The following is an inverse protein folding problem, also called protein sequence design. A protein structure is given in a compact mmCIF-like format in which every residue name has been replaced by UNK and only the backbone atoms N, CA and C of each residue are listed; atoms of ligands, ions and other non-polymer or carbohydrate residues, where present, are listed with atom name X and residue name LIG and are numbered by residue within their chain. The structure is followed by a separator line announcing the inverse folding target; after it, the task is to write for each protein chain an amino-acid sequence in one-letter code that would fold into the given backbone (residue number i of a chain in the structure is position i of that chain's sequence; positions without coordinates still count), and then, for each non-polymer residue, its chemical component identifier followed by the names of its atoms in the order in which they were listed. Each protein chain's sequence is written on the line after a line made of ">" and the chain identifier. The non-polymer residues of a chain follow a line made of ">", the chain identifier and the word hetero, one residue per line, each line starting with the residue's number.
data_IF_262615353234
#
_entry.id   IF_262615353234
#
_cell.length_a   1.000
_cell.length_b   1.000
_cell.length_c   1.000
_cell.angle_alpha   90.00
_cell.angle_beta   90.00
_cell.angle_gamma   90.00
#
_symmetry.space_group_name_H-M   'P 1'
#
loop_
_entity.id
_entity.type
_entity.pdbx_description
1 polymer ?
#
# COMPACT_ATOMS: atom_id res chain seq x y z
N UNK A 1 9.98 -37.06 -6.53
CA UNK A 1 10.73 -35.76 -6.84
C UNK A 1 10.25 -34.60 -5.93
N UNK A 2 10.73 -33.78 -5.04
CA UNK A 2 10.41 -32.93 -4.56
C UNK A 2 10.32 -31.78 -5.08
N UNK A 3 9.59 -31.44 -6.24
CA UNK A 3 9.40 -29.88 -6.86
C UNK A 3 10.12 -28.73 -5.50
N UNK A 4 11.27 -28.34 -5.99
CA UNK A 4 11.28 -27.00 -5.17
C UNK A 4 10.25 -26.02 -5.78
N UNK A 5 10.04 -25.46 -4.70
CA UNK A 5 8.91 -24.72 -4.66
C UNK A 5 9.33 -23.54 -4.31
N UNK A 6 10.34 -22.52 -5.77
CA UNK A 6 11.27 -21.73 -5.54
C UNK A 6 9.50 -20.42 -5.60
N UNK A 7 9.98 -19.02 -4.95
CA UNK A 7 9.17 -18.55 -4.88
C UNK A 7 8.76 -17.56 -6.66
N UNK A 8 7.16 -17.46 -6.65
CA UNK A 8 6.96 -17.14 -7.81
C UNK A 8 5.94 -16.01 -7.93
N UNK A 9 5.81 -15.05 -8.97
CA UNK A 9 4.29 -14.25 -9.30
C UNK A 9 3.07 -15.33 -8.79
N UNK A 10 3.11 -16.17 -9.53
CA UNK A 10 1.83 -17.53 -9.01
C UNK A 10 1.52 -17.40 -7.69
N UNK A 11 2.81 -17.98 -6.99
CA UNK A 11 2.76 -17.99 -5.64
C UNK A 11 2.58 -17.41 -4.97
N UNK A 12 2.36 -15.86 -5.25
CA UNK A 12 1.98 -14.62 -4.59
C UNK A 12 0.99 -14.18 -4.55
N UNK A 13 0.09 -14.32 -5.65
CA UNK A 13 -0.92 -14.01 -6.06
C UNK A 13 -1.91 -15.26 -5.65
N UNK A 14 -1.55 -16.48 -5.52
CA UNK A 14 -2.56 -17.23 -4.99
C UNK A 14 -2.71 -17.06 -3.19
N UNK A 15 -1.30 -16.80 -2.71
CA UNK A 15 -1.06 -16.00 -1.47
C UNK A 15 -2.24 -14.80 -1.17
N UNK A 16 -2.39 -14.26 -1.76
CA UNK A 16 -3.02 -13.08 -2.01
C UNK A 16 -4.79 -13.21 -2.17
N UNK A 17 -4.94 -14.19 -3.20
CA UNK A 17 -6.24 -14.95 -3.15
C UNK A 17 -6.84 -15.58 -2.38
N UNK A 18 -6.21 -16.37 -1.60
CA UNK A 18 -6.45 -17.20 -0.27
C UNK A 18 -6.71 -16.52 1.07
N UNK A 19 -6.02 -15.12 1.18
CA UNK A 19 -6.54 -14.25 1.91
C UNK A 19 -7.67 -13.58 1.59
N UNK A 20 -8.41 -12.67 0.53
CA UNK A 20 -9.09 -12.33 0.03
C UNK A 20 -10.11 -13.46 0.26
N UNK A 21 -10.35 -14.80 -0.20
CA UNK A 21 -11.06 -15.42 0.40
C UNK A 21 -11.91 -16.14 1.43
N UNK A 22 -10.76 -16.21 2.19
CA UNK A 22 -10.16 -16.16 3.84
C UNK A 22 -11.26 -14.61 4.47
N UNK A 23 -10.62 -13.89 3.95
CA UNK A 23 -11.72 -12.66 4.65
C UNK A 23 -13.80 -12.92 4.12
N UNK A 24 -13.56 -12.85 3.14
CA UNK A 24 -14.82 -13.64 2.23
C UNK A 24 -15.78 -13.99 3.56
N UNK A 25 -14.84 -15.49 3.34
CA UNK A 25 -15.46 -16.36 4.27
C UNK A 25 -15.82 -15.83 5.95
N UNK A 26 -14.83 -14.95 6.33
CA UNK A 26 -15.38 -14.43 7.50
C UNK A 26 -16.44 -13.34 7.39
N UNK A 27 -16.92 -12.51 6.53
CA UNK A 27 -17.59 -11.52 5.94
C UNK A 27 -19.40 -12.44 5.75
N UNK A 28 -19.13 -13.51 5.92
CA UNK A 28 -19.85 -14.55 5.69
C UNK A 28 -20.70 -15.01 6.42
N UNK A 29 -19.89 -14.99 7.17
CA UNK A 29 -19.87 -15.46 8.97
C UNK A 29 -20.31 -15.05 9.59
N UNK A 30 -20.30 -13.39 9.48
CA UNK A 30 -20.43 -12.36 10.25
C UNK A 30 -21.53 -11.52 9.93
N UNK A 31 -22.18 -11.51 8.74
CA UNK A 31 -22.49 -10.79 8.12
C UNK A 31 -24.06 -10.84 8.60
N UNK A 32 -24.78 -11.51 9.79
CA UNK A 32 -26.18 -11.29 10.23
C UNK A 32 -25.96 -10.33 11.33
N UNK A 33 -24.69 -10.50 12.43
CA UNK A 33 -24.41 -10.03 13.59
C UNK A 33 -23.63 -8.60 13.45
N UNK A 34 -22.95 -8.83 12.42
CA UNK A 34 -21.96 -7.50 12.03
C UNK A 34 -21.64 -6.97 10.37
N UNK A 35 -22.82 -6.52 9.68
CA UNK A 35 -22.52 -6.04 8.68
C UNK A 35 -21.52 -4.88 8.30
N UNK A 36 -20.86 -3.96 9.26
CA UNK A 36 -20.39 -3.88 8.69
C UNK A 36 -19.00 -3.56 8.32
N UNK A 37 -18.70 -5.33 8.58
CA UNK A 37 -16.97 -5.87 8.59
C UNK A 37 -17.29 -5.87 6.82
N UNK A 38 -17.71 -5.86 5.81
CA UNK A 38 -18.62 -6.16 4.81
C UNK A 38 -17.46 -4.70 4.10
N UNK A 39 -17.34 -3.79 4.91
CA UNK A 39 -16.99 -2.15 4.31
C UNK A 39 -15.50 -2.32 4.99
N UNK A 40 -15.15 -2.94 5.34
CA UNK A 40 -13.58 -3.01 6.03
C UNK A 40 -13.01 -3.37 5.34
N UNK A 41 -11.63 -2.78 4.79
CA UNK A 41 -10.82 -3.15 3.34
C UNK A 41 -9.64 -3.00 3.70
N UNK A 42 -8.61 -2.65 2.84
CA UNK A 42 -7.09 -2.70 3.48
C UNK A 42 -6.44 -2.43 1.95
N UNK A 43 -5.30 -1.53 1.86
CA UNK A 43 -4.57 -1.52 0.47
C UNK A 43 -3.47 -2.98 1.39
N UNK A 44 -2.63 -3.30 0.55
CA UNK A 44 -1.72 -4.34 1.06
C UNK A 44 -0.18 -4.43 -0.17
N UNK A 45 0.68 -4.12 1.14
CA UNK A 45 1.82 -3.87 0.02
C UNK A 45 3.00 -4.82 0.72
N UNK A 46 3.30 -5.87 -0.42
CA UNK A 46 4.45 -7.18 0.02
C UNK A 46 5.53 -6.74 -0.49
N UNK A 47 6.51 -7.28 0.04
CA UNK A 47 8.48 -6.94 -0.53
C UNK A 47 8.48 -8.74 -0.26
N UNK A 48 9.22 -9.29 -1.02
CA UNK A 48 9.82 -10.64 -1.01
C UNK A 48 11.29 -10.04 -1.46
N UNK A 49 12.24 -10.71 -0.88
CA UNK A 49 13.35 -11.14 -1.33
C UNK A 49 13.44 -12.58 -1.45
N UNK A 50 14.19 -13.40 -2.61
CA UNK A 50 14.31 -14.67 -2.80
C UNK A 50 15.27 -14.75 -4.05
N UNK A 51 16.01 -15.59 -3.77
CA UNK A 51 17.45 -15.86 -4.76
C UNK A 51 17.67 -14.62 -5.86
N UNK A 52 18.17 -13.79 -5.03
CA UNK A 52 18.57 -12.60 -6.14
C UNK A 52 17.52 -12.12 -6.56
N UNK A 53 15.94 -12.29 -6.15
CA UNK A 53 14.69 -11.59 -6.89
C UNK A 53 14.55 -10.83 -5.65
N UNK A 54 14.17 -9.38 -6.10
CA UNK A 54 12.79 -8.57 -5.27
C UNK A 54 11.67 -8.87 -6.00
N UNK A 55 10.30 -9.51 -5.17
CA UNK A 55 9.07 -9.10 -5.76
C UNK A 55 8.31 -8.25 -5.11
N UNK A 56 8.03 -7.34 -5.97
CA UNK A 56 6.78 -5.93 -4.67
C UNK A 56 5.57 -6.28 -5.20
N UNK A 57 4.32 -6.96 -4.43
CA UNK A 57 3.55 -7.09 -5.10
C UNK A 57 2.39 -6.01 -4.58
N UNK A 58 1.08 -5.28 -5.03
CA UNK A 58 0.39 -4.20 -4.54
C UNK A 58 -0.52 -4.20 -4.75
N UNK A 59 -2.07 -3.49 -3.75
CA UNK A 59 -2.94 -3.37 -3.96
C UNK A 59 -3.11 -1.93 -3.22
N UNK A 60 -3.96 -1.17 -3.92
CA UNK A 60 -4.05 0.17 -3.36
C UNK A 60 -2.98 0.88 -3.68
N UNK A 61 -2.80 2.13 -3.05
CA UNK A 61 -2.14 3.59 -2.82
C UNK A 61 -0.58 3.35 -2.26
N UNK A 62 -0.27 2.50 -1.07
CA UNK A 62 1.32 1.80 -0.57
C UNK A 62 2.01 2.15 -1.83
N UNK A 63 2.78 2.28 -1.52
CA UNK A 63 4.09 2.12 -2.47
C UNK A 63 5.33 1.52 -1.99
N UNK A 64 6.26 1.42 -3.00
CA UNK A 64 7.66 0.69 -2.64
C UNK A 64 8.76 1.41 -3.60
N UNK A 65 9.70 2.17 -3.07
CA UNK A 65 10.74 2.50 -3.84
C UNK A 65 12.09 2.17 -3.22
N UNK A 66 12.63 1.71 -4.08
CA UNK A 66 14.33 1.34 -4.09
C UNK A 66 14.91 3.05 -4.03
N UNK A 67 16.57 2.57 -3.28
CA UNK A 67 17.02 3.39 -3.70
C UNK A 67 18.18 2.88 -4.26
N UNK A 68 18.87 3.12 -5.94
CA UNK A 68 20.16 2.59 -6.24
C UNK A 68 20.95 3.67 -6.59
N UNK A 69 22.29 3.34 -6.25
CA UNK A 69 23.54 4.15 -6.35
C UNK A 69 24.21 4.07 -7.53
N UNK A 70 24.44 5.57 -8.15
CA UNK A 70 25.14 5.65 -9.49
C UNK A 70 26.48 6.05 -8.82
N UNK A 71 27.24 5.01 -9.37
CA UNK A 71 28.83 4.51 -9.14
C UNK A 71 29.42 6.01 -9.73
N UNK A 72 29.42 6.59 -11.10
CA UNK A 72 29.94 7.41 -11.24
C UNK A 72 29.82 9.00 -10.07
N UNK A 73 28.45 9.37 -9.83
CA UNK A 73 28.19 10.46 -8.84
C UNK A 73 28.50 10.20 -7.48
N UNK A 74 28.32 9.02 -7.00
CA UNK A 74 27.62 8.74 -5.52
C UNK A 74 26.37 8.74 -4.78
N UNK A 75 25.68 9.43 -5.78
CA UNK A 75 24.40 9.45 -5.93
C UNK A 75 23.07 8.21 -5.50
N UNK A 76 22.25 8.33 -5.35
CA UNK A 76 21.56 7.36 -4.87
C UNK A 76 19.80 7.87 -6.02
N UNK A 77 19.86 7.31 -6.91
CA UNK A 77 18.66 7.65 -7.61
C UNK A 77 17.34 6.61 -6.86
N UNK A 78 16.01 7.57 -6.73
CA UNK A 78 15.25 6.17 -6.67
C UNK A 78 14.14 6.24 -7.78
N UNK A 79 14.08 4.58 -7.70
CA UNK A 79 13.40 3.32 -8.80
C UNK A 79 12.17 3.23 -7.95
N UNK A 80 11.06 3.72 -8.31
CA UNK A 80 9.94 2.94 -7.93
C UNK A 80 9.11 2.05 -8.33
N UNK A 81 9.37 0.33 -7.41
CA UNK A 81 8.98 -0.39 -8.02
C UNK A 81 7.61 -1.12 -7.82
N UNK A 82 6.44 -0.55 -7.24
CA UNK A 82 4.50 -0.87 -7.38
C UNK A 82 4.35 0.14 -8.17
N UNK A 83 3.35 -0.57 -8.93
CA UNK A 83 1.89 0.09 -9.54
C UNK A 83 1.09 0.69 -8.67
N UNK A 84 0.60 2.13 -8.66
CA UNK A 84 -0.34 2.54 -7.86
C UNK A 84 -1.72 2.53 -8.45
N UNK A 85 -3.03 1.70 -7.59
CA UNK A 85 -4.28 1.44 -7.96
C UNK A 85 -5.65 2.90 -7.44
N UNK A 86 -5.14 4.25 -7.66
CA UNK A 86 -5.95 5.28 -7.29
C UNK A 86 -6.35 5.80 -8.53
N UNK A 87 -7.54 5.85 -7.42
CA UNK A 87 -8.77 6.86 -8.28
C UNK A 87 -8.05 8.36 -9.19
N UNK A 88 -7.04 9.17 -8.24
CA UNK A 88 -6.05 9.93 -8.83
C UNK A 88 -5.19 10.05 -10.05
N UNK A 89 -5.09 8.62 -10.15
CA UNK A 89 -4.15 8.74 -11.33
C UNK A 89 -5.06 8.19 -12.32
N UNK A 90 -4.92 8.92 -13.86
CA UNK A 90 -5.58 8.82 -14.91
C UNK A 90 -5.72 7.53 -15.35
N UNK A 91 -4.35 6.68 -16.19
CA UNK A 91 -4.37 5.45 -16.20
C UNK A 91 -5.48 4.62 -15.19
N UNK A 92 -5.65 4.45 -14.39
CA UNK A 92 -6.52 4.12 -13.43
C UNK A 92 -7.79 4.58 -13.46
N UNK A 93 -8.43 5.66 -13.78
CA UNK A 93 -9.29 5.83 -13.96
C UNK A 93 -9.93 5.63 -15.79
N UNK A 94 -8.68 5.59 -16.21
CA UNK A 94 -9.64 4.89 -17.70
C UNK A 94 -9.59 3.66 -17.44
N UNK A 95 -8.73 2.69 -16.71
CA UNK A 95 -9.14 1.16 -16.72
C UNK A 95 -10.50 0.93 -16.40
N UNK A 96 -11.10 1.63 -14.63
CA UNK A 96 -12.11 1.65 -14.48
C UNK A 96 -13.58 2.10 -15.47
N UNK A 97 -13.14 3.07 -16.35
CA UNK A 97 -14.03 3.03 -17.21
C UNK A 97 -14.36 2.19 -18.43
N UNK A 98 -13.41 1.68 -18.93
CA UNK A 98 -12.93 0.49 -19.67
C UNK A 98 -13.94 -0.45 -19.27
N UNK A 99 -13.67 -1.01 -18.09
CA UNK A 99 -14.23 -1.90 -17.29
C UNK A 99 -15.95 -1.78 -16.92
N UNK A 100 -16.48 -0.97 -17.07
CA UNK A 100 -17.32 -0.70 -16.21
C UNK A 100 -18.43 0.69 -17.61
N UNK A 101 -18.02 0.34 -18.67
CA UNK A 101 -18.36 1.15 -19.54
C UNK A 101 -19.97 1.66 -20.04
N UNK A 102 -20.97 0.79 -19.03
CA UNK A 102 -22.44 1.40 -18.49
C UNK A 102 -22.60 2.07 -17.56
N UNK A 103 -21.46 2.31 -16.91
CA UNK A 103 -21.59 2.68 -15.35
C UNK A 103 -20.96 4.47 -15.15
N UNK A 104 -21.39 5.33 -15.89
CA UNK A 104 -21.33 6.66 -15.81
C UNK A 104 -20.32 7.20 -14.88
N UNK A 105 -21.03 6.36 -13.34
CA UNK A 105 -20.73 6.88 -11.89
C UNK A 105 -19.20 6.04 -11.57
N UNK A 106 -19.15 4.89 -12.19
CA UNK A 106 -18.16 4.41 -11.60
C UNK A 106 -16.70 5.16 -11.05
N UNK A 107 -16.33 6.14 -11.42
CA UNK A 107 -15.16 7.06 -10.90
C UNK A 107 -16.08 8.46 -10.76
N UNK A 108 -16.19 9.25 -10.03
CA UNK A 108 -16.50 10.55 -10.04
C UNK A 108 -15.66 11.82 -8.99
N UNK A 109 -15.71 12.73 -9.10
CA UNK A 109 -15.01 13.75 -8.37
C UNK A 109 -15.22 14.22 -7.38
N UNK A 110 -15.22 14.30 -6.13
CA UNK A 110 -15.97 14.83 -5.21
C UNK A 110 -14.78 15.78 -4.01
N UNK A 111 -15.64 16.90 -3.95
CA UNK A 111 -14.54 17.87 -3.15
C UNK A 111 -13.24 18.26 -3.95
N UNK A 112 -12.67 17.93 -5.07
CA UNK A 112 -11.59 17.83 -5.54
C UNK A 112 -11.02 16.56 -5.83
N UNK A 113 -11.44 15.69 -5.08
CA UNK A 113 -10.97 14.08 -4.60
C UNK A 113 -11.29 13.22 -5.91
N UNK A 114 -10.94 12.51 -6.63
CA UNK A 114 -11.88 11.17 -7.60
C UNK A 114 -11.79 10.13 -6.54
N UNK A 115 -13.24 9.70 -7.00
CA UNK A 115 -13.50 8.16 -5.87
C UNK A 115 -14.38 7.26 -6.94
N UNK A 116 -13.91 6.26 -6.82
CA UNK A 116 -14.68 4.85 -7.12
C UNK A 116 -15.47 5.01 -6.49
N UNK A 117 -17.24 4.90 -7.49
CA UNK A 117 -18.22 5.26 -6.69
C UNK A 117 -18.64 6.63 -6.02
N UNK A 118 -18.05 7.53 -5.80
CA UNK A 118 -17.91 8.29 -5.07
C UNK A 118 -17.69 8.17 -3.66
N UNK A 119 -17.31 7.07 -3.16
CA UNK A 119 -16.82 6.36 -1.86
C UNK A 119 -15.22 6.20 -1.32
N UNK A 120 -14.27 5.75 -2.30
CA UNK A 120 -13.29 5.04 -1.66
C UNK A 120 -12.36 5.80 -2.72
N UNK A 121 -11.25 5.91 -2.58
CA UNK A 121 -9.92 6.40 -4.02
C UNK A 121 -8.93 5.33 -4.34
N UNK A 122 -9.13 4.26 -3.89
CA UNK A 122 -8.51 3.02 -4.83
C UNK A 122 -9.42 2.03 -5.34
N UNK A 123 -8.90 1.29 -5.80
CA UNK A 123 -9.24 0.18 -6.97
C UNK A 123 -9.30 -0.78 -7.00
N UNK A 124 -8.29 -1.58 -6.44
CA UNK A 124 -7.96 -2.40 -5.77
C UNK A 124 -7.28 -3.10 -4.12
N UNK A 125 -7.62 -3.64 -2.84
CA UNK A 125 -7.69 -3.80 -2.05
C UNK A 125 -8.28 -5.08 -1.72
N UNK A 126 -8.13 -5.56 -0.29
CA UNK A 126 -7.99 -7.07 0.65
C UNK A 126 -9.26 -6.26 0.88
N UNK A 127 -10.59 -7.16 1.09
CA UNK A 127 -11.64 -6.62 1.79
C UNK A 127 -12.33 -5.84 0.93
N UNK A 128 -13.26 -4.87 1.51
CA UNK A 128 -14.12 -3.90 0.68
C UNK A 128 -15.71 -4.84 0.11
N UNK A 129 -15.53 -5.95 0.75
CA UNK A 129 -16.51 -7.16 0.22
C UNK A 129 -17.85 -6.27 -0.43
N UNK A 130 -18.21 -5.28 -0.19
CA UNK A 130 -19.49 -4.66 -0.38
C UNK A 130 -19.18 -3.71 -1.49
N UNK A 131 -18.11 -4.00 -2.25
CA UNK A 131 -17.77 -3.57 -3.50
C UNK A 131 -17.31 -4.37 -4.34
N UNK A 132 -17.54 -5.64 -3.75
CA UNK A 132 -16.94 -6.88 -4.66
C UNK A 132 -18.28 -7.73 -4.98
N UNK A 133 -19.21 -7.99 -4.28
CA UNK A 133 -20.06 -8.41 -4.05
C UNK A 133 -21.56 -7.64 -3.97
N UNK A 134 -22.29 -7.59 -4.59
CA UNK A 134 -23.78 -7.20 -4.29
C UNK A 134 -24.41 -7.48 -3.69
N UNK A 135 -24.07 -9.10 -3.24
CA UNK A 135 -25.33 -9.44 -1.83
C UNK A 135 -24.40 -8.72 -0.19
N UNK A 136 -23.70 -7.68 -0.32
CA UNK A 136 -23.01 -7.07 0.46
C UNK A 136 -23.51 -5.90 0.37
N UNK A 137 -24.14 -5.44 -0.57
CA UNK A 137 -24.33 -4.12 -0.90
C UNK A 137 -25.63 -3.71 -0.60
N UNK A 138 -26.24 -3.92 0.45
CA UNK A 138 -27.72 -3.86 0.84
C UNK A 138 -27.73 -3.90 2.76
N UNK A 139 -29.42 -4.07 2.86
CA UNK A 139 -29.26 -3.79 4.16
C UNK A 139 -28.88 -5.41 4.74
N UNK A 140 -28.44 -5.27 6.05
CA UNK A 140 -28.47 -4.40 6.90
C UNK A 140 -27.20 -3.17 7.12
N UNK A 141 -26.32 -3.41 5.83
CA UNK A 141 -25.22 -2.28 6.37
C UNK A 141 -25.73 -1.03 6.19
N UNK A 142 -25.17 0.22 6.77
CA UNK A 142 -25.02 1.45 6.92
C UNK A 142 -24.92 2.30 5.39
N UNK A 143 -26.42 3.17 5.49
CA UNK A 143 -26.68 3.71 4.05
C UNK A 143 -25.43 4.20 3.17
N UNK A 144 -24.63 4.84 3.83
CA UNK A 144 -23.31 5.53 3.76
C UNK A 144 -22.45 4.86 2.81
N UNK A 145 -22.60 3.27 3.07
CA UNK A 145 -21.95 2.30 2.06
C UNK A 145 -22.98 1.95 1.14
N UNK A 146 -23.38 1.97 1.16
CA UNK A 146 -24.75 0.95 -0.30
C UNK A 146 -25.07 2.53 -1.13
N UNK A 147 -24.60 1.43 -2.62
CA UNK A 147 -25.03 2.32 -3.51
C UNK A 147 -26.27 2.02 -3.80
N UNK A 148 -26.65 3.18 -4.83
CA UNK A 148 -28.71 3.18 -5.09
C UNK A 148 -28.99 2.33 -6.30
N UNK A 149 -27.82 1.78 -7.40
CA UNK A 149 -27.70 0.74 -7.94
C UNK A 149 -27.22 0.40 -7.41
N UNK A 150 -27.60 -1.56 -7.88
CA UNK A 150 -27.24 -2.80 -7.59
C UNK A 150 -26.03 -2.76 -9.36
N UNK A 151 -24.76 -3.66 -8.55
CA UNK A 151 -23.68 -3.87 -9.62
C UNK A 151 -23.43 -5.32 -10.04
N UNK A 152 -23.73 -5.86 -11.21
CA UNK A 152 -22.97 -7.27 -11.94
C UNK A 152 -21.69 -7.74 -11.58
N UNK A 153 -21.14 -6.74 -11.74
CA UNK A 153 -19.10 -7.13 -11.97
C UNK A 153 -19.15 -6.43 -10.32
N UNK A 154 -17.70 -6.80 -9.87
CA UNK A 154 -17.36 -6.24 -8.85
C UNK A 154 -16.39 -5.18 -9.12
N UNK A 155 -16.72 -4.00 -8.62
CA UNK A 155 -16.23 -2.66 -8.77
C UNK A 155 -14.69 -2.70 -8.31
N UNK A 156 -14.53 -3.38 -7.27
CA UNK A 156 -12.95 -3.40 -6.90
C UNK A 156 -12.34 -4.57 -7.14
N UNK A 157 -11.13 -5.21 -7.37
CA UNK A 157 -10.23 -5.80 -7.53
C UNK A 157 -9.22 -6.24 -6.03
N UNK A 158 -9.30 -7.77 -6.27
CA UNK A 158 -8.63 -8.21 -5.05
C UNK A 158 -6.87 -8.82 -5.59
N UNK A 159 -6.93 -8.71 -7.35
CA UNK A 159 -5.94 -8.68 -8.13
C UNK A 159 -4.71 -7.73 -7.74
N UNK A 160 -3.91 -8.63 -7.40
CA UNK A 160 -2.54 -7.67 -7.40
C UNK A 160 -1.74 -7.45 -8.30
N UNK A 161 -1.01 -5.79 -8.28
CA UNK A 161 0.05 -5.73 -9.51
C UNK A 161 1.41 -6.14 -9.28
N UNK A 162 1.75 -7.24 -9.62
CA UNK A 162 3.08 -7.52 -9.03
C UNK A 162 4.85 -7.33 -9.91
N UNK A 163 5.80 -6.89 -9.46
CA UNK A 163 6.84 -6.72 -10.12
C UNK A 163 7.58 -7.48 -9.76
N UNK A 164 8.84 -8.15 -10.50
CA UNK A 164 9.91 -9.03 -10.17
C UNK A 164 11.23 -8.43 -10.67
N UNK A 165 11.88 -8.23 -10.37
CA UNK A 165 13.69 -7.68 -10.88
C UNK A 165 14.35 -8.35 -9.83
N UNK A 166 15.86 -8.40 -10.73
CA UNK A 166 16.85 -8.68 -9.79
C UNK A 166 18.12 -7.89 -9.34
N UNK A 167 17.94 -8.32 -7.85
CA UNK A 167 18.90 -7.68 -7.13
C UNK A 167 19.96 -7.14 -7.62
N UNK A 168 20.46 -5.53 -8.11
CA UNK A 168 21.59 -4.96 -8.72
C UNK A 168 22.74 -4.36 -7.10
N UNK A 169 24.07 -4.90 -7.25
CA UNK A 169 25.13 -5.00 -6.27
C UNK A 169 24.88 -2.89 -5.98
N UNK A 170 24.29 -2.01 -7.03
CA UNK A 170 24.41 -1.30 -6.27
C UNK A 170 22.73 -0.73 -5.84
N UNK A 171 21.83 -1.42 -5.79
CA UNK A 171 20.93 -1.38 -4.68
C UNK A 171 21.02 -1.03 -3.40
N UNK A 172 20.88 -0.40 -2.65
CA UNK A 172 21.31 -0.21 -1.34
C UNK A 172 19.85 -0.19 -0.49
N UNK A 173 18.70 -0.26 -0.84
CA UNK A 173 17.38 0.03 0.14
C UNK A 173 16.12 -0.01 -0.55
N UNK A 174 15.37 -0.32 0.08
CA UNK A 174 14.01 -0.44 -0.32
C UNK A 174 12.99 0.32 0.78
N UNK A 175 12.46 1.32 -0.35
CA UNK A 175 11.39 2.01 1.49
C UNK A 175 10.07 1.59 1.21
N UNK A 176 9.40 1.00 2.06
CA UNK A 176 7.99 0.64 1.91
C UNK A 176 7.14 1.75 2.79
N UNK A 177 6.29 1.94 2.03
CA UNK A 177 5.27 2.90 2.89
C UNK A 177 4.08 3.12 2.41
N UNK A 178 3.15 3.40 3.42
CA UNK A 178 1.77 3.93 2.73
C UNK A 178 1.57 5.48 2.22
N UNK A 179 0.26 5.39 1.68
CA UNK A 179 0.27 6.83 0.81
C UNK A 179 0.31 7.83 1.75
N UNK A 180 0.28 8.32 3.05
CA UNK A 180 0.14 9.09 4.20
C UNK A 180 2.02 9.67 3.93
N UNK A 181 2.74 8.62 3.80
CA UNK A 181 4.06 9.10 3.43
C UNK A 181 4.21 9.61 1.86
N UNK A 182 4.07 9.63 0.99
CA UNK A 182 4.05 9.41 -0.20
C UNK A 182 3.49 10.79 -1.00
N UNK A 183 1.71 11.15 -0.47
CA UNK A 183 1.25 12.19 -0.19
C UNK A 183 1.89 13.38 0.05
N UNK A 184 2.80 13.14 0.77
CA UNK A 184 3.87 14.73 1.48
C UNK A 184 5.62 14.54 0.93
N UNK A 185 5.92 13.34 0.60
CA UNK A 185 7.15 13.44 0.12
C UNK A 185 7.58 13.05 -1.14
N UNK A 186 8.35 13.76 -2.00
CA UNK A 186 8.60 12.77 -3.15
C UNK A 186 9.70 11.67 -2.96
N UNK A 187 9.40 10.56 -3.93
CA UNK A 187 10.03 9.33 -3.78
C UNK A 187 11.77 9.75 -4.10
N UNK A 188 12.01 10.91 -4.92
CA UNK A 188 13.31 11.23 -4.49
C UNK A 188 14.10 11.60 -3.17
N UNK A 189 13.18 12.79 -2.84
CA UNK A 189 13.10 12.96 -1.16
C UNK A 189 13.30 11.74 -0.49
N UNK A 190 12.58 11.22 0.10
CA UNK A 190 12.51 10.22 0.52
C UNK A 190 14.13 9.04 0.63
N UNK A 191 14.88 8.95 -0.95
CA UNK A 191 15.91 8.70 -0.81
C UNK A 191 16.65 9.37 -0.31
N UNK A 192 16.83 10.44 -0.53
CA UNK A 192 17.57 11.49 0.08
C UNK A 192 17.93 11.51 1.59
N UNK A 193 16.18 11.25 2.07
CA UNK A 193 16.72 11.63 3.83
C UNK A 193 17.55 10.06 3.75
N UNK A 194 16.89 9.30 3.21
CA UNK A 194 17.69 7.76 3.73
C UNK A 194 19.27 7.47 3.57
N UNK A 195 19.53 8.67 1.99
CA UNK A 195 20.85 8.31 2.09
C UNK A 195 21.95 9.28 2.99
N UNK A 196 21.45 10.55 3.26
CA UNK A 196 22.32 11.62 4.50
C UNK A 196 21.71 11.39 5.89
N UNK A 197 21.46 10.05 6.21
CA UNK A 197 21.27 10.09 7.46
C UNK A 197 21.51 8.52 8.63
N UNK A 198 21.64 8.23 9.50
CA UNK A 198 21.82 7.32 10.14
C UNK A 198 21.03 5.72 9.55
N UNK A 199 21.24 4.96 9.58
CA UNK A 199 20.26 3.56 9.48
C UNK A 199 18.80 3.96 11.48
N UNK A 200 19.99 3.84 12.07
CA UNK A 200 19.18 3.86 13.02
C UNK A 200 17.85 4.71 13.34
N UNK A 201 16.88 4.49 13.48
CA UNK A 201 15.48 5.67 13.53
C UNK A 201 15.30 6.47 12.27
N UNK A 202 15.74 5.75 10.77
CA UNK A 202 15.40 6.40 9.79
C UNK A 202 13.92 6.39 9.24
N UNK A 203 12.65 5.40 9.68
CA UNK A 203 11.57 5.09 9.45
C UNK A 203 11.38 6.18 10.24
N UNK A 204 11.06 6.96 11.58
CA UNK A 204 10.93 8.11 12.26
C UNK A 204 11.17 9.18 11.62
N UNK A 205 12.83 8.87 10.95
CA UNK A 205 12.63 10.34 10.41
C UNK A 205 12.03 10.60 9.21
N UNK A 206 11.84 9.53 8.51
CA UNK A 206 10.77 9.65 7.06
C UNK A 206 9.25 10.33 7.78
N UNK A 207 8.99 9.92 8.94
CA UNK A 207 7.22 10.06 9.03
C UNK A 207 7.82 11.17 9.88
N UNK A 208 8.93 11.64 10.17
CA UNK A 208 8.90 13.13 10.70
C UNK A 208 8.85 14.25 9.80
N UNK A 209 9.54 14.16 8.45
CA UNK A 209 9.71 14.92 7.35
C UNK A 209 8.37 14.92 6.96
N UNK A 210 7.43 13.76 6.64
CA UNK A 210 6.04 13.68 5.89
C UNK A 210 5.24 14.49 6.77
N UNK A 211 4.88 14.77 7.96
CA UNK A 211 4.34 15.16 8.99
C UNK A 211 4.92 17.10 9.14
N UNK A 212 6.07 17.08 8.90
CA UNK A 212 6.64 18.55 8.62
C UNK A 212 6.44 19.32 7.58
N UNK A 213 6.45 18.62 6.22
CA UNK A 213 6.06 18.84 4.54
C UNK A 213 4.33 18.82 5.28
N UNK A 214 3.75 18.08 5.96
CA UNK A 214 2.19 18.11 6.07
C UNK A 214 1.49 19.72 6.42
N UNK A 215 2.42 20.03 7.47
CA UNK A 215 2.38 21.15 8.32
C UNK A 215 2.47 22.43 7.36
N UNK A 216 3.64 22.42 6.78
CA UNK A 216 4.05 23.62 5.61
C UNK A 216 2.86 23.87 4.69
N UNK A 217 2.32 22.71 3.99
CA UNK A 217 1.17 22.89 3.08
C UNK A 217 -0.20 24.07 3.57
N UNK A 218 -0.15 23.61 5.25
CA UNK A 218 -1.08 24.13 5.51
C UNK A 218 -0.89 25.21 6.38
N UNK A 219 0.51 26.25 5.76
CA UNK A 219 1.22 27.10 6.66
C UNK A 219 0.99 27.32 8.33
N UNK A 220 1.61 25.83 8.96
CA UNK A 220 1.55 25.75 10.14
C UNK A 220 3.05 25.25 10.62
N UNK A 221 2.94 25.15 11.95
CA UNK A 221 4.32 24.76 12.97
C UNK A 221 4.27 23.17 12.99
N UNK A 222 5.08 22.50 12.73
CA UNK A 222 4.98 20.93 13.39
C UNK A 222 4.72 20.80 14.65
N UNK A 223 5.18 21.59 15.70
CA UNK A 223 4.32 21.66 17.08
C UNK A 223 3.08 22.15 17.21
N UNK A 224 2.65 22.93 16.31
CA UNK A 224 1.35 23.01 16.46
C UNK A 224 0.15 21.89 15.79
N UNK A 225 0.72 21.33 14.58
CA UNK A 225 -0.02 20.33 14.06
C UNK A 225 -0.14 19.10 14.97
N UNK A 226 0.44 18.70 15.96
CA UNK A 226 1.01 17.75 17.05
C UNK A 226 0.55 18.01 17.92
N UNK A 227 -0.10 19.51 18.52
CA UNK A 227 -0.69 19.08 19.84
C UNK A 227 -2.58 19.39 19.05
N UNK A 228 -2.55 19.19 17.45
CA UNK A 228 -3.88 19.06 17.40
C UNK A 228 -4.35 17.36 17.37
N UNK A 229 -5.83 17.29 17.86
CA UNK A 229 -5.91 15.93 18.37
C UNK A 229 -6.23 15.22 17.34
N UNK A 230 -6.22 13.94 17.49
CA UNK A 230 -5.66 12.54 16.32
C UNK A 230 -7.10 12.80 15.51
N UNK A 231 -8.31 12.70 15.48
CA UNK A 231 -9.25 12.72 14.85
C UNK A 231 -9.79 13.94 13.80
N UNK A 232 -8.98 15.23 14.70
CA UNK A 232 -8.99 16.35 13.64
C UNK A 232 -7.64 16.40 12.79
N UNK A 233 -6.41 15.71 13.33
CA UNK A 233 -5.22 15.72 12.51
C UNK A 233 -5.12 15.24 11.61
N UNK A 234 -6.22 14.22 11.13
CA UNK A 234 -6.42 13.07 9.76
C UNK A 234 -6.86 14.41 8.81
N UNK A 235 -7.32 14.97 9.52
CA UNK A 235 -7.20 16.15 7.78
C UNK A 235 -6.48 17.00 7.30
N UNK A 236 -5.25 16.75 8.09
CA UNK A 236 -4.03 17.43 7.66
C UNK A 236 -3.60 16.33 6.66
N UNK A 237 -3.13 15.23 7.01
CA UNK A 237 -2.17 14.41 6.84
C UNK A 237 -2.84 13.20 7.29
N UNK A 238 -2.96 11.73 6.54
CA UNK A 238 -3.35 10.06 6.78
C UNK A 238 -2.27 9.84 7.86
N UNK A 239 -2.99 8.42 8.17
CA UNK A 239 -1.55 7.97 9.17
C UNK A 239 -0.45 7.09 8.13
N UNK A 240 0.53 7.54 8.68
CA UNK A 240 1.97 7.25 8.19
C UNK A 240 2.54 5.95 8.36
N UNK A 241 2.69 5.07 7.70
CA UNK A 241 3.48 3.42 8.32
C UNK A 241 4.93 3.63 7.23
N UNK A 242 6.05 3.44 8.17
CA UNK A 242 7.52 3.62 7.04
C UNK A 242 7.98 2.17 7.03
N UNK A 243 8.81 1.15 6.10
CA UNK A 243 9.74 0.26 6.07
C UNK A 243 10.68 0.62 5.78
N UNK A 244 11.88 0.40 6.40
CA UNK A 244 13.02 0.71 5.10
C UNK A 244 13.79 -0.72 5.26
N UNK A 245 13.99 -1.37 4.08
CA UNK A 245 14.67 -2.58 4.67
C UNK A 245 16.23 -2.46 3.37
N UNK A 246 17.75 -2.07 4.21
CA UNK A 246 18.86 -1.99 4.02
C UNK A 246 19.39 -3.49 3.36
N UNK A 247 19.39 -3.37 1.66
CA UNK A 247 20.19 -4.14 1.28
C UNK A 247 22.12 -5.16 1.40
N UNK A 248 22.17 -5.76 2.01
CA UNK A 248 23.62 -5.99 2.13
C UNK A 248 24.36 -6.62 0.63
N UNK A 249 24.99 -5.37 -0.43
CA UNK A 249 25.84 -5.95 -1.59
C UNK A 249 26.68 -6.88 -1.75
N UNK A 250 27.14 -7.09 -0.71
CA UNK A 250 28.05 -8.73 -0.15
C UNK A 250 27.69 -9.98 0.19
N UNK A 251 25.95 -9.64 0.43
CA UNK A 251 25.53 -11.26 0.12
C UNK A 251 24.85 -11.25 -1.14
N UNK A 252 24.66 -10.39 -2.06
CA UNK A 252 24.43 -10.41 -3.31
C UNK A 252 25.08 -11.32 -4.46
N UNK A 253 26.36 -10.74 -4.04
CA UNK A 253 27.03 -10.85 -4.96
C UNK A 253 27.88 -12.56 -4.26
N UNK A 254 27.46 -12.84 -3.57
CA UNK A 254 27.77 -14.49 -2.84
C UNK A 254 26.64 -15.65 -3.31
N UNK A 255 25.60 -15.67 -4.07
CA UNK A 255 24.12 -16.26 -3.42
C UNK A 255 24.58 -17.92 -4.17
N UNK A 256 25.87 -18.10 -3.94
CA UNK A 256 26.27 -19.86 -3.78
C UNK A 256 26.58 -20.03 -2.41
N UNK A 257 25.26 -20.50 -1.31
CA UNK A 257 25.02 -21.29 -0.20
C UNK A 257 24.70 -20.68 0.93
N UNK A 258 24.46 -19.24 1.46
CA UNK A 258 23.61 -19.63 2.37
C UNK A 258 22.75 -19.16 2.65
N UNK A 259 22.09 -20.19 3.32
CA UNK A 259 20.73 -20.48 3.86
C UNK A 259 20.31 -19.74 5.31
N UNK A 260 20.36 -18.00 5.16
CA UNK A 260 19.67 -17.04 6.75
C UNK A 260 18.54 -17.78 6.78
N UNK A 261 18.17 -17.47 8.26
CA UNK A 261 17.07 -17.18 8.44
C UNK A 261 15.93 -16.15 7.72
N UNK A 262 14.71 -17.33 7.87
CA UNK A 262 13.50 -16.07 6.96
C UNK A 262 12.77 -15.42 8.32
N UNK A 263 13.49 -14.25 7.99
CA UNK A 263 12.81 -12.71 8.48
C UNK A 263 11.27 -12.60 7.85
N UNK A 264 10.47 -12.47 8.66
CA UNK A 264 8.72 -11.62 8.44
C UNK A 264 9.04 -10.69 9.80
N UNK A 265 9.40 -9.40 8.77
CA UNK A 265 8.49 -8.30 9.72
C UNK A 265 7.39 -8.01 9.94
N UNK A 266 6.56 -8.27 10.99
CA UNK A 266 5.49 -7.66 10.97
C UNK A 266 5.29 -6.23 11.98
N UNK A 267 5.09 -5.39 11.10
CA UNK A 267 4.09 -4.25 11.75
C UNK A 267 3.68 -4.18 12.88
N UNK A 268 3.89 -3.81 14.16
CA UNK A 268 2.73 -4.05 15.38
C UNK A 268 2.61 -2.39 15.68
N UNK A 269 1.21 -2.02 15.63
CA UNK A 269 0.62 -0.83 16.32
C UNK A 269 0.72 -0.92 17.69
N UNK A 270 1.90 0.11 18.52
CA UNK A 270 1.74 0.32 19.91
C UNK A 270 0.13 0.82 20.18
N UNK A 271 -0.42 -0.36 20.41
CA UNK A 271 -1.83 -0.07 20.92
C UNK A 271 -1.08 0.17 22.36
N UNK A 272 -1.09 1.61 23.30
CA UNK A 272 -1.43 1.82 24.38
C UNK A 272 -2.38 1.04 24.89
N UNK A 273 -2.74 0.55 26.18
CA UNK A 273 -3.35 0.02 26.90
C UNK A 273 -3.77 1.19 27.22
N UNK A 274 -5.91 1.59 26.43
CA UNK A 274 -6.68 2.33 27.26
C UNK A 274 -6.66 2.22 28.74
N UNK A 275 -6.14 3.21 29.69
CA UNK A 275 -6.75 3.34 30.97
C UNK A 275 -7.90 3.88 30.96
#
# INVERSE_FOLDING_TARGET
>A
MTEQQSMSVDVIRKATQATEDGFFSLVSQQWPLNPHIASVGSCCLVGIVCDGTIYVSNLGDARAVLGRLVKATGEILAMQLSAEHNASIESIRKELQSMHPNDPQIVVQKHNVWRVKGLIQISRSIGDAFLKKAEYNREPLDAKFRLRETFRKPILSAEPSISAQTVHPNDQFIIFASDGLWEQISNQDAVNIVQNNPRKGIARRLVKAAIVQAAKKREMRYSDLMKIDRDVRRHFHDDISVTVLFLDSNLVSNTSSRKGPVVSLRAGSLTQPIK
#
